data_IF_073531933678
#
_entry.id   IF_073531933678
#
_cell.length_a   1.000
_cell.length_b   1.000
_cell.length_c   1.000
_cell.angle_alpha   90.00
_cell.angle_beta   90.00
_cell.angle_gamma   90.00
#
_symmetry.space_group_name_H-M   'P 1'
#
loop_
_entity.id
_entity.type
_entity.pdbx_description
1 polymer ?
#
# COMPACT_ATOMS: atom_id res chain seq x y z
N UNK A 1 27.09 -27.22 -22.06
CA UNK A 1 26.55 -26.67 -20.69
C UNK A 1 26.18 -26.70 -19.59
N UNK A 2 27.18 -26.92 -18.81
CA UNK A 2 26.32 -27.04 -17.15
C UNK A 2 25.96 -26.13 -16.84
N UNK A 3 24.59 -26.23 -16.80
CA UNK A 3 23.51 -25.56 -16.16
C UNK A 3 24.34 -25.32 -14.75
N UNK A 4 24.92 -23.70 -14.24
CA UNK A 4 24.93 -23.01 -12.73
C UNK A 4 23.92 -23.84 -11.57
N UNK A 5 24.01 -24.82 -10.93
CA UNK A 5 23.79 -25.79 -9.73
C UNK A 5 23.03 -24.24 -8.84
N UNK A 6 21.84 -24.21 -8.83
CA UNK A 6 21.34 -22.85 -7.46
C UNK A 6 21.81 -22.60 -6.38
N UNK A 7 23.18 -21.77 -5.75
CA UNK A 7 23.48 -22.44 -4.79
C UNK A 7 22.24 -22.38 -3.55
N UNK A 8 22.82 -23.39 -2.72
CA UNK A 8 21.81 -23.48 -1.46
C UNK A 8 21.46 -22.71 -0.71
N UNK A 9 19.91 -22.19 -0.44
CA UNK A 9 19.62 -20.98 0.07
C UNK A 9 18.93 -21.04 1.40
N UNK A 10 18.83 -20.15 2.58
CA UNK A 10 17.99 -20.52 3.76
C UNK A 10 16.24 -21.13 3.75
N UNK A 11 16.07 -21.91 4.58
CA UNK A 11 15.17 -22.29 4.47
C UNK A 11 13.94 -22.20 4.53
N UNK A 12 14.10 -20.60 5.60
CA UNK A 12 13.20 -19.43 5.83
C UNK A 12 13.02 -18.76 4.23
N UNK A 13 13.89 -18.71 3.69
CA UNK A 13 13.99 -17.89 2.04
C UNK A 13 13.16 -18.59 1.68
N UNK A 14 13.10 -19.94 1.00
CA UNK A 14 12.58 -20.73 -0.24
C UNK A 14 11.07 -20.94 0.50
N UNK A 15 10.93 -20.88 1.67
CA UNK A 15 9.22 -20.39 1.83
C UNK A 15 8.74 -19.40 2.21
N UNK A 16 9.31 -18.20 2.63
CA UNK A 16 8.78 -17.15 1.71
C UNK A 16 8.65 -16.55 0.46
N UNK A 17 9.85 -17.55 -0.32
CA UNK A 17 9.52 -16.85 -1.64
C UNK A 17 8.31 -17.89 -2.38
N UNK A 18 7.87 -18.92 -1.59
CA UNK A 18 7.08 -19.81 -2.06
C UNK A 18 6.08 -19.66 -1.78
N UNK A 19 5.61 -18.80 -0.89
CA UNK A 19 4.33 -17.52 -0.55
C UNK A 19 3.71 -18.24 0.49
N UNK A 20 4.28 -19.34 1.05
CA UNK A 20 3.84 -20.16 1.96
C UNK A 20 3.90 -19.56 3.55
N UNK A 21 4.90 -18.40 3.74
CA UNK A 21 5.31 -17.99 5.33
C UNK A 21 5.85 -16.71 5.23
N UNK A 22 5.80 -15.92 6.37
CA UNK A 22 6.93 -14.72 6.34
C UNK A 22 8.35 -16.02 6.48
N UNK A 23 9.67 -15.22 6.70
CA UNK A 23 10.40 -16.00 6.90
C UNK A 23 10.41 -15.92 8.63
N UNK A 24 10.06 -15.14 9.45
CA UNK A 24 9.73 -14.98 10.77
C UNK A 24 8.77 -16.38 11.47
N UNK A 25 7.53 -16.45 10.71
CA UNK A 25 6.77 -17.05 10.55
C UNK A 25 7.33 -18.84 10.37
N UNK A 26 8.34 -18.81 9.40
CA UNK A 26 9.09 -20.17 8.36
C UNK A 26 9.70 -20.59 10.14
N UNK A 27 10.78 -19.74 10.26
CA UNK A 27 11.26 -20.15 11.46
C UNK A 27 10.96 -20.36 12.83
N UNK A 28 9.37 -19.78 13.24
CA UNK A 28 8.58 -20.58 13.68
C UNK A 28 8.17 -21.93 13.82
N UNK A 29 8.10 -22.40 12.77
CA UNK A 29 7.71 -23.72 12.31
C UNK A 29 8.57 -24.09 12.53
N UNK A 30 9.84 -24.14 11.88
CA UNK A 30 11.15 -24.96 12.00
C UNK A 30 11.71 -25.70 13.57
N UNK A 31 11.36 -24.37 14.51
CA UNK A 31 11.78 -24.47 16.16
C UNK A 31 10.03 -25.45 16.40
N UNK A 32 8.90 -25.29 15.82
CA UNK A 32 8.02 -26.39 16.22
C UNK A 32 7.84 -27.65 15.83
N UNK A 33 9.17 -27.91 14.82
CA UNK A 33 9.41 -29.40 14.19
C UNK A 33 8.63 -29.70 13.25
N UNK A 34 8.05 -28.40 12.77
CA UNK A 34 7.08 -28.77 11.24
C UNK A 34 7.54 -29.19 10.23
N UNK A 35 8.46 -28.64 10.02
CA UNK A 35 9.92 -29.33 8.76
C UNK A 35 10.60 -29.72 8.80
N UNK A 36 10.50 -30.77 7.73
CA UNK A 36 11.53 -31.56 7.17
C UNK A 36 12.01 -31.36 5.88
N UNK A 37 13.52 -31.68 5.68
CA UNK A 37 14.08 -31.55 4.37
C UNK A 37 14.86 -32.99 4.21
N UNK A 38 14.84 -33.49 3.17
CA UNK A 38 15.00 -35.02 3.27
C UNK A 38 15.14 -35.96 3.78
N UNK A 39 13.54 -35.88 4.25
CA UNK A 39 13.14 -36.67 5.21
C UNK A 39 13.94 -36.34 6.98
N UNK A 40 14.62 -35.42 7.08
CA UNK A 40 14.88 -35.10 8.33
C UNK A 40 14.38 -33.48 8.89
N UNK A 41 14.10 -33.61 10.58
CA UNK A 41 13.43 -32.38 10.62
C UNK A 41 14.31 -31.47 10.62
N UNK A 42 14.23 -30.23 10.13
CA UNK A 42 14.58 -28.99 9.86
C UNK A 42 15.25 -28.49 10.90
N UNK A 43 16.58 -27.90 10.98
CA UNK A 43 17.24 -26.71 12.01
C UNK A 43 17.09 -25.51 11.41
N UNK A 44 16.92 -24.17 12.36
CA UNK A 44 17.66 -23.20 12.22
C UNK A 44 19.08 -22.94 11.64
N UNK A 45 18.44 -22.64 9.91
CA UNK A 45 19.96 -21.90 9.65
C UNK A 45 20.62 -23.02 8.48
N UNK A 46 19.40 -24.10 8.39
CA UNK A 46 19.19 -25.18 7.61
C UNK A 46 19.40 -24.36 5.82
N UNK A 47 19.92 -24.74 5.02
CA UNK A 47 20.12 -24.51 3.96
C UNK A 47 19.57 -25.93 2.65
N UNK A 48 18.93 -25.70 2.02
CA UNK A 48 18.22 -26.43 0.72
C UNK A 48 18.51 -25.97 -0.65
N UNK A 49 18.93 -26.74 -1.42
CA UNK A 49 19.00 -26.39 -2.47
C UNK A 49 17.64 -27.10 -3.60
N UNK A 50 17.64 -26.46 -4.59
CA UNK A 50 16.77 -26.82 -6.09
C UNK A 50 15.88 -28.75 -5.88
N UNK A 51 16.71 -29.29 -5.64
CA UNK A 51 16.59 -30.77 -5.46
C UNK A 51 16.04 -31.58 -4.31
N UNK A 52 16.29 -30.42 -2.92
CA UNK A 52 16.24 -31.11 -1.67
C UNK A 52 14.62 -31.28 -1.62
N UNK A 53 14.20 -31.92 -0.98
CA UNK A 53 12.72 -32.69 -0.72
C UNK A 53 12.53 -31.76 0.22
N UNK A 54 11.21 -30.48 0.51
CA UNK A 54 11.24 -29.74 1.89
C UNK A 54 9.59 -30.56 2.07
N UNK A 55 9.36 -30.51 2.79
CA UNK A 55 7.98 -30.98 3.15
C UNK A 55 7.61 -29.99 5.06
N UNK A 56 6.19 -29.73 5.15
CA UNK A 56 5.33 -28.99 5.71
C UNK A 56 4.61 -30.16 6.52
N UNK A 57 4.31 -30.03 7.64
CA UNK A 57 3.11 -30.96 8.13
C UNK A 57 3.01 -32.02 7.12
N UNK A 58 4.11 -32.75 6.55
CA UNK A 58 4.49 -33.72 5.84
C UNK A 58 3.86 -34.02 4.50
N UNK A 59 3.38 -32.39 4.32
CA UNK A 59 2.76 -32.19 2.94
C UNK A 59 4.18 -31.80 2.32
N UNK A 60 4.49 -32.37 0.61
CA UNK A 60 5.64 -31.65 -0.28
C UNK A 60 5.53 -29.90 -0.40
N UNK A 61 6.52 -29.26 -0.52
CA UNK A 61 6.28 -27.85 -0.58
C UNK A 61 6.76 -28.05 -2.22
N UNK A 62 6.13 -27.39 -3.05
CA UNK A 62 7.08 -26.68 -4.33
C UNK A 62 7.67 -26.02 -4.09
N UNK A 63 8.82 -25.57 -4.25
CA UNK A 63 9.91 -24.66 -4.56
C UNK A 63 9.80 -23.97 -5.78
N UNK A 64 9.92 -22.81 -5.48
CA UNK A 64 9.68 -21.90 -6.88
C UNK A 64 10.87 -21.35 -6.82
N UNK A 65 11.58 -21.08 -8.29
CA UNK A 65 12.84 -21.29 -8.93
C UNK A 65 13.14 -19.38 -8.85
N UNK A 66 14.29 -19.33 -8.21
CA UNK A 66 14.70 -17.77 -8.07
C UNK A 66 13.94 -17.09 -9.31
N UNK A 67 13.86 -15.59 -9.26
CA UNK A 67 13.45 -15.44 -10.65
C UNK A 67 11.93 -15.09 -11.36
N UNK A 68 11.34 -16.12 -10.87
CA UNK A 68 9.96 -16.88 -11.23
C UNK A 68 8.86 -15.55 -11.28
N UNK A 69 9.51 -14.35 -11.61
CA UNK A 69 8.92 -13.14 -11.83
C UNK A 69 7.78 -13.08 -11.11
N UNK A 70 7.49 -12.34 -9.99
CA UNK A 70 6.35 -11.86 -8.91
C UNK A 70 5.91 -11.33 -9.60
N UNK A 71 4.42 -11.17 -9.83
CA UNK A 71 3.32 -10.21 -10.12
C UNK A 71 3.56 -9.12 -9.28
N UNK A 72 3.12 -7.97 -9.51
CA UNK A 72 3.16 -6.28 -8.59
C UNK A 72 1.90 -5.59 -9.05
N UNK A 73 1.22 -5.55 -8.11
CA UNK A 73 -0.04 -4.79 -8.39
C UNK A 73 -0.03 -3.34 -8.29
N UNK A 74 -0.49 -2.47 -8.84
CA UNK A 74 -1.09 -1.43 -8.07
C UNK A 74 -2.41 -1.57 -7.69
N UNK A 75 -2.71 -0.31 -6.46
CA UNK A 75 -4.17 -0.97 -5.74
C UNK A 75 -4.23 0.32 -5.53
N UNK A 76 -5.42 1.13 -5.20
CA UNK A 76 -5.72 2.35 -4.99
C UNK A 76 -6.87 1.73 -3.47
N UNK A 77 -6.23 2.24 -2.61
CA UNK A 77 -6.48 1.93 -1.21
C UNK A 77 -7.31 3.14 -0.86
N UNK A 78 -8.40 2.61 -0.04
CA UNK A 78 -9.25 3.42 0.55
C UNK A 78 -8.51 4.01 1.75
N UNK A 79 -8.34 5.01 2.54
CA UNK A 79 -8.66 5.43 4.02
C UNK A 79 -9.21 4.58 4.71
N UNK A 80 -8.67 3.91 6.15
CA UNK A 80 -9.07 3.50 6.53
C UNK A 80 -9.12 1.98 6.56
N UNK A 81 -8.69 1.22 5.06
CA UNK A 81 -8.69 -0.11 4.62
C UNK A 81 -7.43 -0.29 5.32
N UNK A 82 -7.55 -1.66 5.81
CA UNK A 82 -6.18 -2.55 6.51
C UNK A 82 -5.89 -3.15 5.15
N UNK A 83 -4.39 -3.43 5.49
CA UNK A 83 -3.50 -3.90 4.55
C UNK A 83 -3.80 -5.64 4.81
N UNK A 84 -3.40 -5.90 6.13
CA UNK A 84 -3.83 -7.33 6.44
C UNK A 84 -5.10 -8.17 6.81
N UNK A 85 -5.56 -8.76 6.91
CA UNK A 85 -6.27 -9.34 7.88
C UNK A 85 -5.53 -10.16 9.00
N UNK A 86 -5.95 -9.56 10.38
CA UNK A 86 -5.30 -10.26 11.88
C UNK A 86 -5.04 -11.60 11.71
N UNK A 87 -3.68 -12.83 11.87
CA UNK A 87 -4.19 -14.22 11.56
C UNK A 87 -5.06 -14.46 12.95
N UNK A 88 -5.85 -15.41 12.36
CA UNK A 88 -7.05 -16.21 13.07
C UNK A 88 -8.49 -14.82 13.07
N UNK A 89 -8.83 -14.40 12.23
CA UNK A 89 -10.01 -13.40 12.03
C UNK A 89 -10.27 -14.16 10.58
N UNK A 90 -11.46 -14.65 11.24
CA UNK A 90 -12.09 -15.05 10.49
C UNK A 90 -13.29 -13.84 10.04
N UNK A 91 -13.38 -13.20 8.39
CA UNK A 91 -14.35 -12.02 8.19
C UNK A 91 -15.63 -12.38 8.38
N UNK A 92 -16.23 -13.33 9.05
CA UNK A 92 -17.69 -13.46 9.32
C UNK A 92 -18.36 -13.16 10.82
N UNK A 93 -16.53 -13.17 11.69
CA UNK A 93 -16.73 -12.69 13.08
C UNK A 93 -16.99 -11.18 13.46
N UNK A 94 -16.09 -10.53 12.58
CA UNK A 94 -16.17 -9.69 12.28
C UNK A 94 -17.43 -8.38 12.22
N UNK A 95 -18.08 -8.73 11.31
CA UNK A 95 -19.45 -8.43 10.90
C UNK A 95 -20.18 -8.01 11.68
N UNK A 96 -20.38 -8.83 12.95
CA UNK A 96 -21.12 -8.78 14.03
C UNK A 96 -21.18 -7.63 15.38
N UNK A 97 -19.70 -7.62 15.63
CA UNK A 97 -19.30 -6.41 16.24
C UNK A 97 -19.63 -5.35 16.37
N UNK A 98 -19.52 -4.33 14.76
CA UNK A 98 -19.35 -3.03 14.69
C UNK A 98 -20.51 -2.49 13.61
N UNK A 99 -21.41 -3.39 12.91
CA UNK A 99 -22.56 -2.68 12.62
C UNK A 99 -21.84 -2.35 11.21
N UNK A 100 -20.33 -2.13 10.77
CA UNK A 100 -20.24 -2.04 9.46
C UNK A 100 -19.39 -3.09 8.84
N UNK A 101 -19.97 -3.25 7.45
CA UNK A 101 -19.74 -4.18 6.57
C UNK A 101 -17.96 -4.17 6.95
N UNK A 102 -17.17 -4.82 7.53
CA UNK A 102 -15.24 -4.76 7.65
C UNK A 102 -15.28 -5.64 6.21
N UNK A 103 -15.40 -4.90 5.12
CA UNK A 103 -14.49 -5.45 3.86
C UNK A 103 -13.53 -5.79 3.86
N UNK A 104 -12.84 -7.20 3.31
CA UNK A 104 -11.89 -7.80 3.16
C UNK A 104 -10.88 -7.10 3.01
N UNK A 105 -9.84 -7.38 3.68
CA UNK A 105 -8.63 -6.61 3.62
C UNK A 105 -7.72 -6.73 2.43
N UNK A 106 -7.01 -5.68 1.69
CA UNK A 106 -6.30 -5.19 0.66
C UNK A 106 -6.16 -6.44 0.09
N UNK A 107 -5.18 -7.30 1.22
CA UNK A 107 -4.11 -8.26 0.46
C UNK A 107 -5.32 -9.55 0.00
N UNK A 108 -6.48 -9.73 0.64
CA UNK A 108 -7.13 -10.91 0.77
C UNK A 108 -8.20 -10.22 -0.52
N UNK A 109 -8.34 -9.44 -1.08
CA UNK A 109 -9.04 -9.13 -2.49
C UNK A 109 -8.30 -9.77 -3.43
N UNK A 110 -6.77 -9.51 -3.99
CA UNK A 110 -5.76 -10.17 -4.88
C UNK A 110 -5.85 -11.21 -5.34
N UNK A 111 -5.85 -12.04 -6.36
CA UNK A 111 -5.94 -13.07 -7.16
C UNK A 111 -4.86 -13.85 -6.40
N UNK A 112 -5.41 -14.88 -5.86
CA UNK A 112 -4.51 -16.03 -4.90
C UNK A 112 -3.98 -17.01 -5.66
N UNK A 113 -4.01 -17.11 -6.84
CA UNK A 113 -3.19 -17.58 -8.37
C UNK A 113 -1.62 -16.77 -8.18
N UNK A 114 -1.79 -15.73 -8.25
CA UNK A 114 -0.55 -14.46 -8.59
C UNK A 114 0.46 -15.12 -7.33
N UNK A 115 0.52 -15.33 -6.12
CA UNK A 115 1.36 -15.52 -4.78
C UNK A 115 0.30 -16.14 -4.09
N UNK A 116 0.63 -16.76 -2.75
CA UNK A 116 0.16 -17.12 -1.49
C UNK A 116 0.23 -16.11 -0.74
N UNK A 117 1.03 -15.00 -0.94
CA UNK A 117 1.01 -14.14 0.29
C UNK A 117 1.91 -12.78 -0.74
N UNK A 118 1.34 -11.93 -0.34
CA UNK A 118 1.51 -10.09 -1.04
C UNK A 118 1.85 -9.89 0.37
N UNK A 119 2.95 -8.26 -0.35
CA UNK A 119 3.66 -7.74 0.42
C UNK A 119 3.89 -6.39 -0.30
N UNK A 120 3.12 -5.48 1.09
CA UNK A 120 3.18 -4.18 0.51
C UNK A 120 4.53 -3.32 0.53
N UNK A 121 4.72 -2.81 -0.69
CA UNK A 121 6.14 -2.62 -1.03
C UNK A 121 6.62 -1.10 -0.21
N UNK A 122 5.34 -0.12 -0.15
CA UNK A 122 5.76 1.09 0.59
C UNK A 122 4.23 1.55 1.40
N UNK A 123 4.01 1.06 2.35
CA UNK A 123 2.91 1.12 2.90
C UNK A 123 2.81 2.79 3.31
N UNK A 124 1.51 3.24 2.88
CA UNK A 124 0.46 4.28 3.43
C UNK A 124 0.30 3.98 5.45
N UNK A 125 0.26 4.93 6.08
CA UNK A 125 -0.47 4.91 7.19
C UNK A 125 -2.22 4.57 6.78
N UNK A 126 -2.78 3.55 8.19
CA UNK A 126 -4.13 3.17 8.01
C UNK A 126 -4.85 4.26 7.74
N UNK A 127 -5.18 5.04 7.93
CA UNK A 127 -5.64 6.84 8.15
C UNK A 127 -5.31 7.16 6.69
N UNK A 128 -4.60 7.08 5.82
CA UNK A 128 -4.34 7.54 4.80
C UNK A 128 -4.74 6.50 3.40
N UNK A 129 -4.43 6.36 2.55
CA UNK A 129 -4.83 6.06 1.49
C UNK A 129 -4.21 6.34 -0.40
N UNK A 130 -4.86 6.18 -1.20
CA UNK A 130 -3.94 6.07 -2.41
C UNK A 130 -3.32 4.87 -2.84
N UNK A 131 -1.99 5.04 -3.50
CA UNK A 131 -1.53 4.37 -4.62
C UNK A 131 -0.28 3.48 -3.50
N UNK A 132 -0.93 2.19 -3.81
CA UNK A 132 -0.19 1.24 -2.99
C UNK A 132 0.50 0.30 -4.10
N UNK A 133 1.81 -0.04 -3.58
CA UNK A 133 2.39 -1.19 -4.20
C UNK A 133 2.62 -2.54 -3.55
N UNK A 134 1.51 -3.68 -3.99
CA UNK A 134 1.51 -4.84 -3.53
C UNK A 134 2.39 -5.59 -4.85
N UNK A 135 3.13 -6.40 -3.89
CA UNK A 135 3.82 -7.91 -4.57
C UNK A 135 3.74 -8.77 -4.19
N UNK A 136 3.77 -10.46 -5.27
CA UNK A 136 3.75 -11.74 -4.22
C UNK A 136 5.03 -12.49 -4.55
N UNK A 137 6.43 -11.88 -4.81
CA UNK A 137 7.72 -11.92 -4.67
C UNK A 137 8.22 -11.35 -3.57
N UNK A 138 8.95 -11.92 -2.42
CA UNK A 138 9.58 -11.38 -1.62
C UNK A 138 11.32 -10.00 -1.82
N UNK A 139 11.78 -11.27 -2.96
CA UNK A 139 12.96 -10.40 -3.60
C UNK A 139 12.50 -9.28 -4.72
N UNK A 140 11.62 -9.50 -4.93
CA UNK A 140 11.58 -8.14 -5.56
C UNK A 140 10.69 -7.10 -4.57
N UNK A 141 9.90 -7.42 -3.78
CA UNK A 141 9.16 -6.41 -3.16
C UNK A 141 10.25 -5.98 -2.45
N UNK A 142 11.77 -6.76 -1.70
CA UNK A 142 12.56 -6.19 -1.58
C UNK A 142 13.72 -5.24 -2.33
N UNK A 143 13.93 -5.50 -3.56
CA UNK A 143 14.37 -4.61 -4.48
C UNK A 143 13.91 -3.63 -5.02
N UNK A 144 11.98 -3.67 -5.37
CA UNK A 144 11.40 -2.02 -5.35
C UNK A 144 11.39 -1.48 -4.05
N UNK A 145 11.14 -2.46 -2.68
CA UNK A 145 11.51 -1.00 -1.45
C UNK A 145 12.78 -0.55 -1.50
N UNK A 146 13.58 -1.00 -2.33
CA UNK A 146 14.81 0.38 -2.31
C UNK A 146 14.57 1.19 -3.18
N UNK A 147 14.27 0.87 -3.80
CA UNK A 147 13.83 1.95 -5.62
C UNK A 147 12.91 2.70 -4.97
N UNK A 148 11.81 2.56 -4.39
CA UNK A 148 11.04 3.56 -3.69
C UNK A 148 11.56 5.04 -3.02
N UNK A 149 12.64 4.57 -2.62
CA UNK A 149 13.36 5.68 -1.64
C UNK A 149 14.10 6.74 -2.86
N UNK A 150 14.33 6.25 -4.07
CA UNK A 150 14.94 6.99 -4.48
C UNK A 150 13.88 7.65 -5.72
N UNK A 151 12.68 7.37 -5.48
CA UNK A 151 11.38 7.85 -6.42
C UNK A 151 10.78 9.06 -5.61
N UNK A 152 10.72 9.98 -6.68
CA UNK A 152 9.58 11.46 -6.28
C UNK A 152 8.16 10.53 -6.28
N UNK A 153 7.21 10.91 -5.20
CA UNK A 153 6.08 11.05 -4.69
C UNK A 153 5.29 11.75 -5.10
N UNK A 154 4.00 11.92 -5.26
CA UNK A 154 3.31 12.86 -5.35
C UNK A 154 2.22 12.65 -4.47
N UNK A 155 1.77 13.65 -3.49
CA UNK A 155 1.16 13.33 -2.76
C UNK A 155 -0.25 14.73 -2.20
N UNK A 156 -1.17 14.31 -1.99
CA UNK A 156 -2.56 15.00 -1.62
C UNK A 156 -2.74 15.28 0.04
N UNK A 157 -2.59 16.16 0.73
CA UNK A 157 -2.42 16.44 2.04
C UNK A 157 -3.68 17.36 1.72
N UNK A 158 -4.89 16.61 3.09
CA UNK A 158 -5.65 17.31 3.26
C UNK A 158 -5.74 17.97 4.79
N UNK A 159 -5.76 19.15 5.19
CA UNK A 159 -5.53 19.87 6.33
C UNK A 159 -7.04 20.95 6.69
N UNK A 160 -6.98 21.14 8.16
CA UNK A 160 -8.04 21.65 8.47
C UNK A 160 -7.20 23.31 8.53
N UNK A 161 -7.80 24.29 7.80
CA UNK A 161 -7.71 25.60 7.84
C UNK A 161 -6.50 25.44 6.31
N UNK A 162 -6.43 26.99 6.38
CA UNK A 162 -5.32 27.40 5.19
C UNK A 162 -4.01 27.81 5.93
N UNK A 163 -2.50 27.41 5.57
CA UNK A 163 -1.21 27.12 5.88
C UNK A 163 -1.01 28.67 5.49
N UNK A 164 -0.45 29.50 6.27
CA UNK A 164 0.82 30.14 6.48
C UNK A 164 1.83 30.55 5.47
N UNK A 165 2.34 31.25 4.70
CA UNK A 165 3.76 31.15 4.28
C UNK A 165 4.53 30.68 4.75
N UNK A 166 5.18 30.98 6.27
CA UNK A 166 5.77 30.57 7.13
C UNK A 166 5.46 29.07 7.69
N UNK A 167 4.03 28.41 7.40
CA UNK A 167 4.44 27.12 7.40
C UNK A 167 4.34 25.91 5.79
N UNK A 168 3.82 26.65 4.94
CA UNK A 168 4.50 26.22 3.74
C UNK A 168 5.80 26.25 3.85
N UNK A 169 6.88 27.23 3.89
CA UNK A 169 8.28 27.22 3.71
C UNK A 169 9.10 26.05 5.09
N UNK A 170 8.26 25.76 6.19
CA UNK A 170 8.32 25.06 6.90
C UNK A 170 8.42 23.66 6.39
N UNK A 171 7.30 23.15 5.69
CA UNK A 171 6.81 22.30 4.81
C UNK A 171 7.99 21.83 3.93
N UNK A 172 8.39 22.67 3.25
CA UNK A 172 9.09 23.16 2.38
C UNK A 172 10.72 22.64 2.31
N UNK A 173 11.14 22.78 3.80
CA UNK A 173 12.02 22.79 4.66
C UNK A 173 12.54 21.21 5.06
N UNK A 174 11.53 20.31 4.77
CA UNK A 174 11.40 19.35 4.73
C UNK A 174 12.39 18.13 6.13
N UNK A 175 12.53 19.33 6.78
CA UNK A 175 13.23 18.60 8.60
C UNK A 175 12.08 18.02 9.28
N UNK A 176 12.54 16.47 9.45
CA UNK A 176 11.85 15.40 10.29
C UNK A 176 12.11 15.22 11.45
N UNK A 177 11.27 14.85 12.49
CA UNK A 177 11.33 14.46 13.95
C UNK A 177 12.69 14.25 14.34
N UNK A 178 13.03 12.99 13.93
CA UNK A 178 14.52 12.36 13.48
C UNK A 178 15.56 13.36 13.18
N UNK A 179 15.19 14.71 13.00
CA UNK A 179 16.57 15.46 12.59
C UNK A 179 16.79 15.49 10.91
N UNK A 180 16.25 14.06 10.33
CA UNK A 180 16.67 14.18 8.85
C UNK A 180 16.05 15.22 8.07
N UNK A 181 16.52 15.62 6.80
CA UNK A 181 15.83 15.67 5.92
C UNK A 181 15.01 15.11 4.51
N UNK A 182 13.99 15.47 4.56
CA UNK A 182 13.09 14.82 3.35
C UNK A 182 13.49 15.64 2.13
N UNK A 183 13.71 15.04 1.00
CA UNK A 183 13.60 16.78 -0.32
C UNK A 183 12.02 16.40 -1.13
N UNK A 184 11.52 17.42 -0.22
CA UNK A 184 10.48 18.43 -0.69
C UNK A 184 11.09 19.51 -2.10
N UNK A 185 9.94 18.95 -2.80
CA UNK A 185 10.40 19.93 -3.95
C UNK A 185 8.95 20.58 -4.70
N UNK A 186 8.04 20.37 -4.03
CA UNK A 186 6.88 21.37 -4.28
C UNK A 186 5.90 20.99 -3.23
N UNK A 187 5.35 22.17 -3.05
CA UNK A 187 4.06 22.22 -1.84
C UNK A 187 3.23 23.35 -2.12
N UNK A 188 2.16 23.08 -2.83
CA UNK A 188 1.54 23.69 -3.26
C UNK A 188 -0.47 23.67 -3.23
N UNK A 189 -1.12 24.75 -2.84
CA UNK A 189 -2.43 24.78 -2.74
C UNK A 189 -3.25 24.05 -3.95
N UNK A 190 -4.27 23.20 -3.22
CA UNK A 190 -4.60 22.41 -4.57
C UNK A 190 -6.24 22.05 -4.69
N UNK A 191 -7.14 23.65 -3.67
CA UNK A 191 -8.49 23.65 -3.61
C UNK A 191 -8.62 23.47 -2.20
N UNK A 192 -9.61 23.57 -1.97
CA UNK A 192 -10.49 22.97 -0.72
C UNK A 192 -12.09 23.55 -0.47
N UNK A 193 -12.99 22.89 0.32
CA UNK A 193 -14.35 23.42 0.28
C UNK A 193 -14.50 23.48 1.83
N UNK A 194 -15.34 24.57 2.81
CA UNK A 194 -15.53 24.83 3.96
C UNK A 194 -13.74 24.70 4.78
N UNK A 195 -14.38 24.46 5.65
CA UNK A 195 -12.75 24.55 6.70
C UNK A 195 -11.54 23.63 6.12
N UNK A 196 -11.58 22.79 4.76
CA UNK A 196 -10.73 22.09 4.53
C UNK A 196 -10.02 22.64 3.28
N UNK A 197 -8.22 22.33 3.34
CA UNK A 197 -7.57 23.03 2.28
C UNK A 197 -7.24 21.44 1.79
N UNK A 198 -6.64 21.42 0.96
CA UNK A 198 -5.74 20.29 0.24
C UNK A 198 -4.93 21.01 -0.24
N UNK A 199 -3.06 20.55 -0.28
CA UNK A 199 -2.08 20.90 -0.65
C UNK A 199 -1.15 19.63 -1.78
N UNK A 200 -1.02 19.87 -2.47
CA UNK A 200 -0.31 18.90 -3.82
C UNK A 200 0.97 19.41 -3.07
N UNK A 201 2.01 17.84 -2.56
CA UNK A 201 3.54 17.73 -2.40
C UNK A 201 3.95 16.57 -3.18
N UNK A 202 4.84 17.24 -3.62
CA UNK A 202 6.30 16.50 -4.49
C UNK A 202 7.24 16.47 -3.48
N UNK A 203 7.88 15.34 -3.14
CA UNK A 203 8.46 14.96 -2.59
C UNK A 203 9.53 13.45 -2.67
N UNK A 204 10.95 13.55 -3.03
CA UNK A 204 11.73 12.07 -2.94
C UNK A 204 11.29 11.11 -1.82
N UNK A 205 11.58 9.66 -1.96
CA UNK A 205 11.47 8.82 -1.31
C UNK A 205 10.43 9.31 0.37
N UNK A 206 9.40 9.91 0.19
CA UNK A 206 8.56 10.03 1.22
C UNK A 206 7.51 9.20 1.23
N UNK A 207 7.44 8.75 2.36
CA UNK A 207 6.07 7.91 2.55
C UNK A 207 4.78 8.83 3.22
N UNK A 208 3.78 8.44 3.58
CA UNK A 208 2.98 8.88 3.91
C UNK A 208 2.74 9.63 5.47
N UNK A 209 3.68 8.88 6.41
CA UNK A 209 3.83 9.02 7.54
C UNK A 209 5.13 10.37 7.70
N UNK A 210 5.68 10.36 7.03
CA UNK A 210 6.82 11.94 6.92
C UNK A 210 6.21 12.67 6.50
N UNK A 211 5.26 12.88 5.22
CA UNK A 211 4.74 13.92 4.56
C UNK A 211 3.59 14.32 5.85
N UNK A 212 2.82 13.34 6.69
CA UNK A 212 1.95 13.70 7.83
C UNK A 212 2.43 14.76 8.49
N UNK A 213 3.96 14.33 9.13
CA UNK A 213 4.53 14.99 10.08
C UNK A 213 4.80 16.23 10.03
N UNK A 214 5.82 16.52 8.30
CA UNK A 214 6.11 17.54 8.33
C UNK A 214 5.14 18.55 8.70
N UNK A 215 3.94 18.71 8.39
CA UNK A 215 2.57 19.30 7.98
C UNK A 215 2.09 19.33 9.60
N UNK A 216 2.05 18.37 10.88
CA UNK A 216 2.49 18.29 11.82
C UNK A 216 2.75 19.26 13.03
N UNK A 217 4.36 18.94 12.30
CA UNK A 217 5.32 20.29 12.73
C UNK A 217 5.24 21.52 12.61
N UNK A 218 4.34 21.87 11.58
CA UNK A 218 4.37 23.36 11.69
C UNK A 218 2.76 23.67 12.07
N UNK A 219 2.40 22.82 13.44
CA UNK A 219 1.07 23.20 13.78
C UNK A 219 -0.31 22.78 12.74
N UNK A 220 0.15 22.17 11.59
CA UNK A 220 -1.33 22.21 11.02
C UNK A 220 -2.11 20.82 11.01
N UNK A 221 -3.52 20.64 11.47
CA UNK A 221 -3.99 19.47 11.26
C UNK A 221 -4.07 18.93 9.85
N UNK A 222 -3.87 17.89 9.91
CA UNK A 222 -3.69 16.97 9.22
C UNK A 222 -4.80 15.94 9.08
N UNK A 223 -6.17 16.13 8.27
CA UNK A 223 -6.95 14.97 8.64
C UNK A 223 -6.52 13.70 7.28
N UNK A 224 -5.93 13.91 6.18
CA UNK A 224 -5.58 12.79 5.39
C UNK A 224 -4.45 12.68 4.46
N UNK A 225 -3.54 11.98 4.17
CA UNK A 225 -2.43 11.92 3.00
C UNK A 225 -3.42 10.74 2.30
N UNK A 226 -2.96 11.42 0.76
CA UNK A 226 -3.71 10.24 -0.23
C UNK A 226 -1.90 10.39 -0.67
N UNK A 227 -1.66 9.05 -1.64
CA UNK A 227 -0.22 9.30 -2.65
C UNK A 227 -0.61 8.95 -4.28
N UNK A 228 -0.78 10.10 -4.87
CA UNK A 228 -1.27 10.14 -6.39
C UNK A 228 -0.56 9.34 -7.61
N UNK A 229 0.91 9.34 -7.29
CA UNK A 229 1.92 9.35 -7.96
C UNK A 229 3.30 8.87 -7.05
N UNK A 230 3.88 7.82 -7.72
CA UNK A 230 5.17 7.38 -7.18
C UNK A 230 6.02 6.41 -8.45
N UNK A 231 6.78 7.80 -8.58
CA UNK A 231 7.53 7.63 -9.99
C UNK A 231 7.05 7.70 -10.73
N UNK A 232 7.08 6.65 -12.29
CA UNK A 232 6.23 7.32 -13.44
C UNK A 232 4.98 6.66 -12.57
N UNK A 233 4.73 5.69 -11.96
CA UNK A 233 3.13 5.47 -11.89
C UNK A 233 2.05 6.59 -11.11
N UNK A 234 1.02 6.64 -12.31
CA UNK A 234 -0.07 7.51 -11.78
C UNK A 234 -1.43 6.58 -11.21
N UNK A 235 -1.75 7.24 -10.38
CA UNK A 235 -3.08 7.03 -9.57
C UNK A 235 -4.04 7.36 -10.54
N UNK A 236 -4.49 6.58 -11.26
CA UNK A 236 -5.61 7.03 -12.62
C UNK A 236 -7.09 7.11 -11.86
N UNK A 237 -7.68 7.81 -12.54
CA UNK A 237 -9.02 8.47 -12.01
C UNK A 237 -9.91 6.71 -12.73
N UNK A 238 -9.72 6.03 -13.51
CA UNK A 238 -10.52 5.32 -13.75
C UNK A 238 -10.43 3.95 -12.98
N UNK A 239 -9.25 3.56 -12.32
CA UNK A 239 -9.37 3.09 -11.34
C UNK A 239 -9.73 3.36 -9.60
N UNK A 240 -10.77 2.88 -9.65
CA UNK A 240 -11.62 3.07 -8.19
C UNK A 240 -11.16 2.73 -7.51
N UNK A 241 -11.66 3.35 -6.09
CA UNK A 241 -11.26 2.29 -4.69
C UNK A 241 -11.28 1.29 -4.43
N UNK A 242 -10.61 0.54 -3.91
CA UNK A 242 -10.10 -0.82 -3.51
C UNK A 242 -10.67 -2.00 -4.73
N UNK A 243 -9.61 -1.26 -5.46
CA UNK A 243 -9.70 -1.55 -6.99
C UNK A 243 -7.90 -1.97 -6.96
N UNK A 244 -7.28 -2.78 -8.21
CA UNK A 244 -5.81 -2.85 -8.87
C UNK A 244 -6.41 -3.44 -9.85
N UNK A 245 -4.43 -2.67 -10.36
CA UNK A 245 -4.77 -3.58 -11.68
C UNK A 245 -3.20 -4.39 -11.52
N UNK A 246 -2.60 -4.87 -12.46
CA UNK A 246 -1.21 -5.69 -12.56
C UNK A 246 -0.51 -4.41 -13.62
N UNK A 247 0.77 -3.92 -12.55
CA UNK A 247 1.40 -3.17 -13.37
C UNK A 247 2.38 -4.28 -15.06
N UNK A 248 2.20 -3.62 -16.13
CA UNK A 248 2.81 -3.70 -17.08
C UNK A 248 4.73 -4.39 -17.19
N UNK A 249 5.03 -4.96 -17.71
CA UNK A 249 6.88 -4.98 -17.47
C UNK A 249 6.91 -3.83 -17.77
N UNK A 250 7.14 -2.91 -18.42
CA UNK A 250 7.78 -2.05 -18.76
C UNK A 250 7.66 -0.86 -17.63
N UNK A 251 6.54 -0.90 -17.12
CA UNK A 251 6.12 -0.44 -15.87
C UNK A 251 6.88 -0.51 -14.37
N UNK A 252 7.12 -2.00 -14.67
CA UNK A 252 7.94 -2.42 -13.70
C UNK A 252 9.44 -2.36 -13.50
N UNK A 253 9.98 -2.21 -14.95
CA UNK A 253 11.22 -1.76 -15.46
C UNK A 253 11.40 -0.60 -15.32
N UNK A 254 10.88 0.24 -15.59
CA UNK A 254 11.31 1.10 -15.14
C UNK A 254 11.34 2.03 -13.68
N UNK A 255 10.25 1.61 -12.37
CA UNK A 255 9.94 1.75 -11.29
C UNK A 255 11.48 0.90 -10.59
N UNK A 256 12.37 -0.06 -11.38
CA UNK A 256 13.73 -0.66 -10.86
C UNK A 256 14.62 -0.27 -11.20
N UNK A 257 14.65 0.67 -12.59
CA UNK A 257 15.67 1.18 -13.25
C UNK A 257 15.79 2.66 -12.34
N UNK A 258 14.87 3.49 -12.30
CA UNK A 258 15.04 5.01 -12.23
C UNK A 258 15.96 4.92 -11.11
N UNK A 259 15.85 3.95 -10.13
CA UNK A 259 16.68 3.98 -8.50
C UNK A 259 18.67 3.73 -9.14
N UNK A 260 19.07 3.84 -10.14
CA UNK A 260 20.18 3.60 -11.07
C UNK A 260 20.65 5.38 -11.37
N UNK A 261 19.43 6.13 -11.82
CA UNK A 261 19.99 7.49 -12.53
C UNK A 261 18.59 8.38 -11.63
N UNK A 262 19.84 8.94 -10.65
CA UNK A 262 19.04 10.27 -9.87
C UNK A 262 18.38 11.22 -10.16
N UNK A 263 17.70 11.32 -11.73
CA UNK A 263 16.61 12.31 -11.64
C UNK A 263 15.53 12.28 -11.85
N UNK A 264 15.00 13.47 -11.39
CA UNK A 264 13.58 13.78 -11.28
C UNK A 264 12.50 13.64 -12.64
N UNK A 265 11.53 12.90 -12.99
CA UNK A 265 10.82 13.45 -13.96
C UNK A 265 10.36 15.12 -14.03
N UNK A 266 10.37 15.41 -14.91
CA UNK A 266 9.58 17.02 -14.84
C UNK A 266 7.93 16.87 -15.30
N UNK A 267 7.91 17.26 -14.31
CA UNK A 267 6.11 18.12 -14.50
C UNK A 267 5.62 18.13 -14.97
N UNK A 268 4.77 17.49 -15.81
CA UNK A 268 4.06 17.74 -17.51
C UNK A 268 2.38 17.35 -16.70
N UNK A 269 1.45 18.33 -16.55
CA UNK A 269 0.54 17.53 -16.51
C UNK A 269 -0.69 18.41 -15.24
N UNK A 270 -1.23 18.82 -15.12
CA UNK A 270 -2.01 19.77 -14.25
C UNK A 270 -2.59 18.61 -13.84
N UNK A 271 -2.42 18.84 -12.35
CA UNK A 271 -2.81 17.99 -11.08
C UNK A 271 -4.62 17.65 -11.35
N UNK A 272 -4.89 16.28 -11.07
CA UNK A 272 -6.91 16.02 -11.14
C UNK A 272 -7.41 17.22 -9.94
N UNK A 273 -8.14 18.15 -10.26
CA UNK A 273 -8.99 18.91 -9.44
C UNK A 273 -9.99 17.53 -8.91
N UNK A 274 -9.48 17.54 -7.71
CA UNK A 274 -10.95 16.41 -6.88
C UNK A 274 -11.99 16.77 -6.89
N UNK A 275 -13.17 17.03 -7.56
CA UNK A 275 -14.35 17.51 -7.62
C UNK A 275 -15.23 16.54 -5.95
N UNK A 276 -15.84 17.14 -4.85
CA UNK A 276 -16.53 16.63 -3.98
C UNK A 276 -17.34 15.57 -4.97
N UNK A 277 -17.46 14.55 -4.46
CA UNK A 277 -18.48 13.36 -4.99
C UNK A 277 -19.82 14.19 -4.09
N UNK A 278 -20.90 14.77 -5.24
CA UNK A 278 -22.20 15.47 -4.79
C UNK A 278 -22.85 14.31 -3.71
N UNK A 279 -23.19 14.35 -2.86
CA UNK A 279 -24.26 13.35 -1.48
C UNK A 279 -25.75 13.96 -2.96
N UNK A 280 -25.93 13.13 -3.39
CA UNK A 280 -27.59 13.58 -4.09
C UNK A 280 -28.57 13.50 -2.93
N UNK A 281 -29.20 14.69 -2.55
CA UNK A 281 -29.90 14.79 -1.67
C UNK A 281 -31.51 13.80 -2.07
N UNK A 282 -31.74 13.19 -1.03
CA UNK A 282 -33.34 13.09 -1.38
C UNK A 282 -33.86 13.49 -1.37
N UNK A 283 -34.89 13.42 -3.01
CA UNK A 283 -35.85 14.14 -3.16
C UNK A 283 -37.31 13.64 -2.43
N UNK A 284 -37.32 14.96 -1.87
CA UNK A 284 -38.64 14.89 -1.25
C UNK A 284 -39.76 14.53 -1.17
N UNK A 285 -40.22 13.47 -0.42
CA UNK A 285 -41.46 13.04 -0.46
C UNK A 285 -42.99 14.14 -1.07
N UNK A 286 -43.54 14.24 -1.73
CA UNK A 286 -44.55 15.05 -1.86
C UNK A 286 -45.70 15.32 -0.61
N UNK A 287 -46.03 15.96 0.08
CA UNK A 287 -47.01 16.18 1.45
C UNK A 287 -47.88 15.41 1.15
N UNK A 288 -49.34 14.60 2.46
CA UNK A 288 -50.22 14.60 1.64
C UNK A 288 -51.04 16.22 2.38
N UNK A 289 -52.76 16.16 1.33
CA UNK A 289 -53.27 17.44 1.46
C UNK A 289 -53.87 17.38 2.62
N UNK A 290 -53.80 18.76 3.85
CA UNK A 290 -54.54 18.78 4.61
C UNK A 290 -55.88 19.00 4.92
N UNK A 291 -56.59 18.34 4.57
CA UNK A 291 -58.49 18.33 4.99
C UNK A 291 -58.73 19.04 6.05
N UNK A 292 -58.95 20.46 5.27
CA UNK A 292 -60.21 21.64 6.59
C UNK A 292 -61.21 21.11 6.47
N UNK A 293 -61.04 20.30 8.11
CA UNK A 293 -62.80 20.29 8.59
C UNK A 293 -63.15 21.89 9.08
N UNK A 294 -64.82 21.52 8.12
CA UNK A 294 -65.31 22.67 7.99
C UNK A 294 -66.23 22.43 9.53
N UNK A 295 -66.54 23.77 10.20
CA UNK A 295 -67.19 23.93 11.40
C UNK A 295 -68.72 24.18 10.79
N UNK A 296 -69.32 23.04 11.77
CA UNK A 296 -71.08 22.94 11.89
C UNK A 296 -71.00 23.71 12.98
N UNK A 297 -72.10 24.91 13.39
CA UNK A 297 -72.69 25.09 14.27
C UNK A 297 -73.02 24.28 15.45
#
# INVERSE_FOLDING_TARGET
MRAQRAEPERLQKVLARAGLASRREAESWIRAGRLTVNGRAATLGVRVGPDDEVRLDGRLVRQRAPGSGGRVYLYHRSPGESLDSPPGHSPARERVAEGRAAGKALLDRLPKRAGRRFMVVSPMPRIDGGLELVCGDGELAARLQRSVHALSSELSVRVRGELSEQQLAGVLGGVLDSGERLSVQSCEPAGGEGANRWYAVTAQGASGKDIRQLFERQGAIVSRVLRTRLGSLVLERSLARGQFRELAREELEALLQASSEGEPPQASGALPQMQPSGRRRPRGSPRPPVHRRRARD
#
